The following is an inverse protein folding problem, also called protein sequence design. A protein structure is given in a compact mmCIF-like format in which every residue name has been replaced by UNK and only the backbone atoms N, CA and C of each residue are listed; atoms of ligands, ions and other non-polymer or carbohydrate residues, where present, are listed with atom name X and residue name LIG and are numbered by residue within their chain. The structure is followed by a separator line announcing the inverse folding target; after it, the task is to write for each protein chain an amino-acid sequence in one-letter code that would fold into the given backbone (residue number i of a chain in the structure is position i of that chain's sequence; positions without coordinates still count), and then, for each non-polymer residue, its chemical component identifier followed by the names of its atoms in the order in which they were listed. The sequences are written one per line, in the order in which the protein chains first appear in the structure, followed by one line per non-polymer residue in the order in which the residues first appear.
data_IF_570823025542
#
_entry.id   IF_570823025542
#
_cell.length_a   1.000
_cell.length_b   1.000
_cell.length_c   1.000
_cell.angle_alpha   90.00
_cell.angle_beta   90.00
_cell.angle_gamma   90.00
#
_symmetry.space_group_name_H-M   'P 1'
#
loop_
_entity.id
_entity.type
_entity.pdbx_description
1 polymer ?
#
# COMPACT_ATOMS: atom_id res chain seq x y z
N UNK A 1 8.19 -13.48 -13.01
CA UNK A 1 8.98 -12.27 -11.85
C UNK A 1 8.28 -12.10 -11.12
N UNK A 2 8.76 -11.92 -9.98
CA UNK A 2 7.96 -11.46 -9.01
C UNK A 2 8.53 -9.67 -8.48
N UNK A 3 7.14 -9.37 -8.04
CA UNK A 3 7.36 -7.85 -7.75
C UNK A 3 6.84 -7.41 -6.19
N UNK A 4 7.54 -6.70 -5.46
CA UNK A 4 6.37 -6.03 -4.55
C UNK A 4 6.23 -4.92 -4.27
N UNK A 5 4.80 -5.21 -3.94
CA UNK A 5 4.09 -3.80 -3.97
C UNK A 5 4.10 -3.55 -2.42
N UNK A 6 3.75 -1.68 -2.51
CA UNK A 6 3.79 -0.99 -0.82
C UNK A 6 2.42 -0.82 -1.37
N UNK A 7 1.35 -1.05 -0.75
CA UNK A 7 0.16 -0.20 -0.52
C UNK A 7 0.43 1.06 0.51
N UNK A 8 -0.36 1.97 0.15
CA UNK A 8 -0.35 3.22 0.77
C UNK A 8 -1.81 3.41 1.18
N UNK A 9 -2.14 4.00 2.63
CA UNK A 9 -3.20 4.39 2.84
C UNK A 9 -2.65 5.81 3.81
N UNK A 10 -3.44 7.07 3.46
CA UNK A 10 -3.23 8.03 4.75
C UNK A 10 -4.43 9.26 4.60
N UNK A 11 -4.63 9.89 5.66
CA UNK A 11 -5.33 10.93 5.71
C UNK A 11 -4.82 11.84 4.50
N UNK A 12 -6.26 12.71 4.00
CA UNK A 12 -5.80 14.11 3.36
C UNK A 12 -5.16 15.04 4.31
N UNK A 13 -5.05 15.17 5.61
CA UNK A 13 -3.64 15.84 6.35
C UNK A 13 -2.45 15.36 6.17
N UNK A 14 -2.25 14.38 5.47
CA UNK A 14 -0.75 13.30 6.20
C UNK A 14 0.09 14.25 4.93
N UNK A 15 1.43 14.80 6.17
CA UNK A 15 2.54 14.77 5.52
C UNK A 15 3.57 14.61 4.58
N UNK A 16 4.22 14.63 3.84
CA UNK A 16 5.54 13.62 3.05
C UNK A 16 6.21 12.96 3.89
N UNK A 17 6.77 13.90 5.18
CA UNK A 17 7.34 13.00 6.00
C UNK A 17 6.53 11.84 6.57
N UNK A 18 5.15 11.56 6.96
CA UNK A 18 4.78 10.83 7.61
C UNK A 18 4.48 9.44 6.47
N UNK A 19 4.18 10.19 5.25
CA UNK A 19 3.84 9.14 4.20
C UNK A 19 5.26 8.40 3.52
N UNK A 20 6.37 9.03 3.75
CA UNK A 20 7.94 8.36 3.58
C UNK A 20 8.38 7.64 4.18
N UNK A 21 8.40 8.28 6.24
CA UNK A 21 8.41 7.10 7.30
C UNK A 21 7.69 5.69 7.09
N UNK A 22 6.02 5.62 6.79
CA UNK A 22 5.33 4.20 6.69
C UNK A 22 6.13 3.63 5.05
N UNK A 23 6.56 4.07 4.21
CA UNK A 23 7.26 3.82 2.82
C UNK A 23 8.02 3.36 3.42
N UNK A 24 9.32 4.08 3.79
CA UNK A 24 10.56 3.72 4.39
C UNK A 24 10.31 2.21 5.20
N UNK A 25 9.72 2.19 6.25
CA UNK A 25 9.06 0.81 7.12
C UNK A 25 8.94 0.07 6.59
N UNK A 26 7.58 -0.24 5.63
CA UNK A 26 7.57 -1.39 4.37
C UNK A 26 8.41 -2.13 3.99
N UNK A 27 9.25 -1.28 3.02
CA UNK A 27 10.60 -1.45 2.37
C UNK A 27 11.43 -2.34 3.26
N UNK A 28 12.30 -1.51 4.13
CA UNK A 28 12.98 -2.40 4.89
C UNK A 28 12.12 -3.40 5.98
N UNK A 29 10.97 -3.42 6.22
CA UNK A 29 10.31 -4.94 6.71
C UNK A 29 10.28 -5.83 5.94
N UNK A 30 9.79 -5.69 4.39
CA UNK A 30 9.98 -6.55 3.15
C UNK A 30 11.03 -7.69 3.15
N UNK A 31 12.48 -6.32 3.23
CA UNK A 31 13.19 -7.26 3.09
C UNK A 31 13.79 -7.60 1.77
N UNK A 32 13.31 -7.45 0.89
CA UNK A 32 13.22 -7.87 -0.69
C UNK A 32 13.83 -6.38 -1.68
N UNK A 33 15.82 -6.51 -1.15
CA UNK A 33 16.20 -5.62 -2.36
C UNK A 33 16.57 -5.88 -3.77
N UNK A 34 16.33 -6.96 -4.04
CA UNK A 34 16.80 -7.19 -5.49
C UNK A 34 15.28 -7.02 -6.65
N UNK A 35 14.09 -6.91 -5.89
CA UNK A 35 12.82 -7.38 -6.65
C UNK A 35 12.13 -6.09 -6.91
N UNK A 36 11.32 -5.83 -7.73
CA UNK A 36 10.89 -4.73 -8.29
C UNK A 36 10.33 -4.35 -7.88
N UNK A 37 10.02 -2.61 -7.44
CA UNK A 37 8.95 -2.19 -5.99
C UNK A 37 8.04 -1.77 -6.89
N UNK A 38 6.79 -1.41 -6.49
CA UNK A 38 5.95 -0.28 -6.74
C UNK A 38 5.03 0.13 -5.52
N UNK A 39 4.38 1.38 -5.85
CA UNK A 39 3.23 1.75 -4.85
C UNK A 39 2.62 1.44 -5.24
N UNK A 40 1.21 1.51 -4.41
CA UNK A 40 -0.51 0.95 -4.45
C UNK A 40 -1.05 2.10 -3.98
N UNK A 41 -1.68 2.84 -5.05
CA UNK A 41 -2.53 3.80 -3.86
C UNK A 41 -4.14 4.02 -4.75
N UNK A 42 -5.18 4.13 -4.25
CA UNK A 42 -6.38 4.36 -4.60
C UNK A 42 -6.36 5.39 -5.39
N UNK A 43 -7.53 5.45 -6.46
CA UNK A 43 -7.34 6.69 -7.62
C UNK A 43 -6.93 7.87 -6.78
N UNK A 44 -8.02 8.09 -5.88
CA UNK A 44 -9.25 9.45 -5.56
C UNK A 44 -7.54 10.19 -4.59
N UNK A 45 -6.83 9.62 -4.25
CA UNK A 45 -5.36 9.58 -3.67
C UNK A 45 -4.22 9.80 -4.43
N UNK A 46 -4.06 9.46 -5.62
CA UNK A 46 -2.80 9.40 -6.64
C UNK A 46 -2.20 10.37 -6.56
N UNK A 47 -3.19 11.78 -7.14
CA UNK A 47 -2.56 13.07 -6.89
C UNK A 47 -1.75 13.87 -5.87
N UNK A 48 -2.45 13.02 -4.67
CA UNK A 48 -1.89 13.88 -3.18
C UNK A 48 -0.67 14.60 -3.33
N UNK A 49 -0.67 15.68 -2.76
CA UNK A 49 0.48 16.54 -3.03
C UNK A 49 1.59 15.97 -1.79
N UNK A 50 1.39 15.24 -1.11
CA UNK A 50 2.64 14.64 0.26
C UNK A 50 2.78 13.26 -0.20
N UNK A 51 1.66 12.40 -1.44
CA UNK A 51 2.08 11.26 -1.57
C UNK A 51 3.47 11.66 -2.68
N UNK A 52 3.05 12.77 -3.66
CA UNK A 52 4.12 12.88 -4.60
C UNK A 52 5.11 13.04 -4.13
N UNK A 53 5.60 14.06 -3.40
CA UNK A 53 6.62 14.74 -2.89
C UNK A 53 7.62 13.68 -1.93
N UNK A 54 6.92 12.20 -1.41
CA UNK A 54 7.47 11.37 -0.53
C UNK A 54 8.33 10.37 -1.64
N UNK A 55 7.19 10.15 -2.98
CA UNK A 55 7.63 9.66 -3.97
C UNK A 55 8.28 9.95 -5.09
N UNK A 56 8.94 11.31 -5.06
CA UNK A 56 9.76 11.44 -5.61
C UNK A 56 11.78 11.43 -5.01
N UNK A 57 11.87 11.24 -4.12
CA UNK A 57 12.50 10.87 -3.60
C UNK A 57 12.94 9.50 -3.50
N UNK A 58 12.06 8.24 -3.92
CA UNK A 58 12.24 6.91 -3.83
C UNK A 58 12.47 6.74 -5.25
N UNK A 59 11.90 7.42 -5.97
CA UNK A 59 11.80 6.93 -7.98
C UNK A 59 10.90 5.32 -7.91
N UNK A 60 10.02 5.29 -7.02
CA UNK A 60 9.32 4.03 -7.29
C UNK A 60 7.53 4.34 -7.91
N UNK A 61 7.67 3.80 -8.89
CA UNK A 61 6.61 4.09 -10.05
C UNK A 61 5.13 3.57 -9.02
N UNK A 62 4.00 4.73 -9.58
CA UNK A 62 2.51 4.69 -8.35
C UNK A 62 1.93 3.90 -9.79
N UNK A 63 0.88 2.56 -8.61
CA UNK A 63 -0.24 2.10 -9.93
C UNK A 63 -1.21 2.81 -8.98
N UNK A 64 -2.76 3.69 -9.58
CA UNK A 64 -3.36 3.40 -9.04
C UNK A 64 -4.72 2.27 -8.70
N UNK A 65 -4.79 1.97 -7.90
CA UNK A 65 -5.96 0.94 -7.56
C UNK A 65 -7.57 1.51 -7.46
N UNK A 66 -8.54 1.02 -8.36
CA UNK A 66 -9.66 1.53 -8.32
C UNK A 66 -10.30 1.21 -6.80
N UNK A 67 -11.19 1.78 -6.10
CA UNK A 67 -12.20 1.68 -4.90
C UNK A 67 -12.68 0.07 -5.03
N UNK A 68 -13.64 -0.08 -6.42
CA UNK A 68 -14.16 -1.88 -6.71
C UNK A 68 -12.82 -2.34 -6.46
N UNK A 69 -11.59 -2.87 -6.93
CA UNK A 69 -10.53 -3.46 -6.84
C UNK A 69 -9.25 -3.42 -5.70
N UNK A 70 -9.96 -2.36 -4.96
CA UNK A 70 -9.42 -2.41 -3.82
C UNK A 70 -10.57 -2.99 -2.51
N UNK A 71 -11.65 -3.29 -2.57
CA UNK A 71 -13.11 -3.61 -2.00
C UNK A 71 -13.11 -5.45 -2.36
N UNK A 72 -12.72 -5.65 -3.49
CA UNK A 72 -12.52 -6.99 -3.74
C UNK A 72 -11.58 -7.77 -3.18
N UNK A 73 -10.43 -6.85 -2.89
CA UNK A 73 -8.97 -7.49 -1.73
C UNK A 73 -9.78 -7.55 -0.82
N UNK A 74 -10.44 -7.22 -0.03
CA UNK A 74 -10.99 -7.17 1.43
C UNK A 74 -10.77 -8.70 1.75
N UNK A 75 -11.78 -9.64 1.64
CA UNK A 75 -11.12 -10.85 2.16
C UNK A 75 -9.58 -11.64 2.32
N UNK A 76 -8.55 -11.10 2.07
CA UNK A 76 -7.12 -11.36 2.23
C UNK A 76 -6.55 -10.58 3.04
N UNK A 77 -7.60 -9.55 3.71
CA UNK A 77 -6.60 -8.83 4.82
C UNK A 77 -6.31 -9.41 6.24
N UNK A 78 -5.87 -8.58 6.48
CA UNK A 78 -5.18 -9.30 7.90
C UNK A 78 -5.95 -8.33 9.01
N UNK A 79 -5.24 -6.74 9.04
CA UNK A 79 -5.70 -6.09 9.60
C UNK A 79 -6.83 -5.18 9.36
N UNK A 80 -8.10 -5.27 10.52
CA UNK A 80 -9.40 -4.58 10.18
C UNK A 80 -9.42 -3.61 11.38
N UNK A 81 -10.19 -2.53 10.57
CA UNK A 81 -10.33 -1.36 11.41
C UNK A 81 -11.69 -0.89 11.09
N UNK A 82 -12.68 -0.60 12.25
CA UNK A 82 -14.16 -0.81 11.91
C UNK A 82 -14.83 1.02 11.07
N UNK A 83 -13.48 1.96 11.45
CA UNK A 83 -13.38 3.29 11.01
C UNK A 83 -13.59 3.21 9.45
N UNK A 84 -12.08 2.43 9.67
CA UNK A 84 -11.95 2.14 7.69
C UNK A 84 -12.55 1.52 6.77
N UNK A 85 -13.01 0.19 7.53
CA UNK A 85 -14.78 0.24 6.86
C UNK A 85 -15.97 1.23 6.90
N UNK A 86 -16.17 1.82 7.41
CA UNK A 86 -16.97 3.03 7.56
C UNK A 86 -16.51 3.54 6.34
N UNK A 87 -15.68 4.13 6.17
CA UNK A 87 -14.61 5.10 5.05
C UNK A 87 -14.81 4.99 3.75
N UNK A 88 -13.87 3.37 3.27
CA UNK A 88 -13.74 2.77 2.61
C UNK A 88 -14.02 1.45 2.10
N UNK A 89 -14.86 0.92 3.04
CA UNK A 89 -15.49 -0.46 2.76
C UNK A 89 -14.94 -1.43 3.10
N UNK A 90 -13.43 -1.64 3.46
CA UNK A 90 -12.44 -2.49 3.60
C UNK A 90 -11.99 -1.98 4.88
N UNK A 91 -11.16 -3.24 5.60
CA UNK A 91 -10.55 -3.65 6.92
C UNK A 91 -9.14 -2.86 7.06
N UNK A 92 -8.71 -2.56 6.07
CA UNK A 92 -7.55 -1.85 5.86
C UNK A 92 -7.10 -1.18 4.31
N UNK A 93 -7.02 -0.17 4.01
CA UNK A 93 -6.41 0.44 2.87
C UNK A 93 -5.60 0.07 2.46
N UNK A 94 -4.22 0.10 3.04
CA UNK A 94 -2.93 -0.55 2.77
C UNK A 94 -2.75 -1.75 2.22
N UNK A 95 -3.55 -2.42 3.21
CA UNK A 95 -3.44 -3.91 2.88
C UNK A 95 -3.97 -4.29 1.56
N UNK A 96 -5.07 -3.91 1.66
CA UNK A 96 -6.28 -4.24 0.12
C UNK A 96 -5.22 -3.57 -1.21
N UNK A 97 -4.93 -2.49 -1.18
CA UNK A 97 -4.39 -1.52 -2.48
C UNK A 97 -3.14 -2.45 -2.65
N UNK A 98 -2.50 -3.21 -1.30
CA UNK A 98 -1.12 -3.82 -2.04
C UNK A 98 -1.74 -5.29 -3.16
N UNK A 99 -2.71 -5.45 -1.74
CA UNK A 99 -3.12 -6.69 -2.63
C UNK A 99 -4.01 -7.01 -3.95
N UNK A 100 -4.79 -5.65 -4.20
CA UNK A 100 -5.10 -5.61 -5.53
C UNK A 100 -4.13 -5.41 -6.50
N UNK A 101 -3.25 -4.52 -6.36
CA UNK A 101 -2.05 -4.07 -7.20
C UNK A 101 -1.80 -5.42 -7.68
N UNK A 102 -0.63 -6.00 -6.69
CA UNK A 102 -0.45 -7.37 -6.63
C UNK A 102 -1.14 -8.13 -7.55
N UNK A 103 -2.18 -8.55 -6.93
CA UNK A 103 -3.28 -9.88 -8.21
C UNK A 103 -3.32 -10.93 -7.28
N UNK A 104 -4.62 -11.81 -7.76
CA UNK A 104 -5.72 -12.51 -7.01
C UNK A 104 -4.50 -13.57 -6.41
N UNK A 105 -2.57 -13.63 -7.09
CA UNK A 105 -2.14 -14.71 -5.89
C UNK A 105 -1.06 -14.19 -5.36
N UNK A 106 -1.50 -12.91 -4.92
CA UNK A 106 -0.41 -12.19 -3.62
C UNK A 106 -0.95 -12.39 -2.49
N UNK A 107 0.29 -12.04 -1.81
CA UNK A 107 0.15 -12.45 -0.59
C UNK A 107 0.74 -11.27 0.43
N UNK A 108 0.18 -10.84 1.67
CA UNK A 108 0.90 -10.26 2.21
C UNK A 108 2.19 -10.68 3.29
N UNK A 109 2.69 -10.16 2.68
CA UNK A 109 4.32 -10.14 3.54
C UNK A 109 4.65 -8.98 4.22
N UNK A 110 4.00 -7.80 4.75
CA UNK A 110 4.81 -6.69 6.11
C UNK A 110 2.79 -6.67 5.94
N UNK A 111 2.02 -6.57 7.13
CA UNK A 111 0.96 -6.65 7.33
C UNK A 111 1.40 -4.43 8.07
N UNK A 112 -0.07 -3.81 7.96
CA UNK A 112 -0.12 -2.32 8.26
C UNK A 112 0.86 -1.99 9.09
N UNK A 113 1.62 -1.02 8.86
CA UNK A 113 3.13 -0.05 9.81
C UNK A 113 1.86 0.90 9.95
N UNK A 114 1.83 2.02 11.07
CA UNK A 114 1.33 3.12 11.32
C UNK A 114 2.78 3.99 11.20
N UNK A 115 2.73 5.31 10.56
CA UNK A 115 3.47 6.66 11.24
C UNK A 115 3.35 6.53 12.43
N UNK A 116 4.14 7.68 13.05
CA UNK A 116 4.01 8.07 14.40
C UNK A 116 2.69 9.22 14.62
N UNK A 117 2.56 9.78 13.66
CA UNK A 117 1.22 10.56 14.04
C UNK A 117 -0.19 9.99 13.43
N UNK A 118 0.22 9.03 13.03
CA UNK A 118 -1.48 8.09 12.61
C UNK A 118 -2.23 8.40 11.58
N UNK A 119 -1.30 9.55 10.81
CA UNK A 119 -1.82 10.05 9.76
C UNK A 119 -1.76 9.45 8.32
N UNK A 120 -0.75 8.49 8.22
CA UNK A 120 -0.08 7.29 6.92
C UNK A 120 -0.24 5.85 7.58
N UNK A 121 -0.18 5.56 6.51
CA UNK A 121 -0.14 3.17 6.86
C UNK A 121 -0.07 2.88 5.25
N UNK A 122 1.12 2.14 5.84
CA UNK A 122 1.42 1.11 4.49
C UNK A 122 1.76 -0.31 4.76
N UNK A 123 1.68 -1.10 3.64
CA UNK A 123 1.85 -2.69 3.80
C UNK A 123 2.63 -3.34 2.81
N UNK A 124 3.00 -4.52 3.00
CA UNK A 124 3.39 -5.17 1.33
C UNK A 124 3.08 -6.28 0.91
N UNK A 125 3.23 -6.64 0.14
CA UNK A 125 2.45 -7.71 -0.47
C UNK A 125 3.64 -8.13 -1.97
N UNK A 126 3.50 -9.17 -2.02
CA UNK A 126 4.56 -9.38 -3.30
C UNK A 126 3.57 -10.44 -4.26
N UNK A 127 3.88 -10.58 -5.22
CA UNK A 127 3.30 -11.21 -6.39
C UNK A 127 3.91 -12.45 -6.58
N UNK A 128 2.95 -13.70 -6.44
CA UNK A 128 3.35 -14.66 -7.00
C UNK A 128 3.51 -15.31 -8.57
N UNK A 129 4.64 -15.27 -8.65
CA UNK A 129 5.16 -15.74 -10.33
C UNK A 129 5.18 -17.19 -10.35
N UNK A 130 4.02 -17.76 -10.57
CA UNK A 130 4.12 -19.43 -11.39
C UNK A 130 4.62 -19.43 -12.50
N UNK A 131 6.07 -20.11 -12.46
CA UNK A 131 6.60 -20.06 -13.80
C UNK A 131 6.01 -21.57 -14.19
N UNK A 132 5.71 -21.29 -15.85
CA UNK A 132 5.03 -22.06 -16.17
C UNK A 132 5.50 -23.93 -16.22
#
# INVERSE_FOLDING_TARGET
MSRLVIGLGFREAASAQSIGEVLASAVRQAAMPDVATVLAVVTDKAAHPGLLAAVRASHYPIEAVTADTMRDADARIVTRSERVIRQRGVGSVCEATALAAAGDRARLIVTRVVSADRTATAAAAMTEDIAP
#
